data_IF_807523210954
#
_entry.id   IF_807523210954
#
_cell.length_a   1.000
_cell.length_b   1.000
_cell.length_c   1.000
_cell.angle_alpha   90.00
_cell.angle_beta   90.00
_cell.angle_gamma   90.00
#
_symmetry.space_group_name_H-M   'P 1'
#
loop_
_entity.id
_entity.type
_entity.pdbx_description
1 polymer ?
2 non-polymer ?
3 non-polymer ?
4 water ?
#
# COMPACT_ATOMS: atom_id res chain seq x y z
N UNK A 1 24.73 -14.34 4.36
CA UNK A 1 23.32 -14.03 4.64
C UNK A 1 23.25 -12.78 5.48
N UNK A 2 22.30 -11.90 5.16
CA UNK A 2 22.08 -10.65 5.86
C UNK A 2 20.76 -10.78 6.62
N UNK A 3 20.84 -10.79 7.96
CA UNK A 3 19.69 -10.87 8.85
C UNK A 3 18.97 -9.54 8.78
N UNK A 4 17.66 -9.62 8.64
CA UNK A 4 16.86 -8.41 8.57
C UNK A 4 15.64 -8.64 9.47
N UNK A 5 15.46 -7.72 10.37
CA UNK A 5 14.42 -7.71 11.36
C UNK A 5 13.96 -6.30 11.60
N UNK A 6 12.76 -6.14 12.13
CA UNK A 6 12.27 -4.80 12.44
C UNK A 6 10.88 -4.56 11.94
N UNK A 7 10.52 -3.29 11.71
CA UNK A 7 9.19 -2.92 11.27
C UNK A 7 9.13 -1.63 10.48
N UNK A 8 8.12 -1.51 9.63
CA UNK A 8 7.83 -0.31 8.85
C UNK A 8 6.59 0.34 9.51
N UNK A 9 6.67 1.67 9.69
CA UNK A 9 5.59 2.50 10.24
C UNK A 9 4.63 2.92 9.09
N UNK A 10 5.20 3.60 8.07
CA UNK A 10 4.50 4.08 6.88
C UNK A 10 4.98 3.30 5.64
N UNK A 11 4.16 2.35 5.16
CA UNK A 11 4.47 1.55 3.98
C UNK A 11 4.05 2.32 2.69
N UNK B 1 1.39 -1.38 11.92
CA UNK B 1 2.79 -1.77 11.84
C UNK B 1 2.98 -2.98 10.94
N UNK B 2 3.99 -2.92 10.07
CA UNK B 2 4.31 -4.04 9.21
C UNK B 2 5.65 -4.55 9.70
N UNK B 3 5.62 -5.70 10.33
CA UNK B 3 6.79 -6.32 10.90
C UNK B 3 7.43 -7.13 9.83
N UNK B 4 8.73 -7.21 9.92
CA UNK B 4 9.62 -7.91 8.96
C UNK B 4 10.62 -8.77 9.75
N UNK B 5 10.91 -10.00 9.29
CA UNK B 5 11.84 -10.90 9.99
C UNK B 5 12.38 -12.05 9.12
N UNK B 6 13.69 -12.14 8.97
CA UNK B 6 14.29 -13.25 8.23
C UNK B 6 15.67 -12.93 7.75
N UNK B 7 16.10 -13.59 6.67
CA UNK B 7 17.41 -13.29 6.10
C UNK B 7 17.45 -13.30 4.56
N UNK B 8 18.30 -12.41 3.99
CA UNK B 8 18.52 -12.31 2.54
C UNK B 8 19.92 -12.82 2.16
N UNK B 9 20.04 -13.52 1.01
CA UNK B 9 21.32 -14.06 0.52
C UNK B 9 22.22 -12.95 -0.06
N UNK B 10 21.60 -11.86 -0.56
CA UNK B 10 22.26 -10.67 -1.13
C UNK B 10 21.31 -9.46 -1.13
N UNK B 11 21.88 -8.25 -1.15
CA UNK B 11 21.16 -6.97 -1.14
C UNK B 11 20.25 -6.74 -2.36
N UNK C 1 14.87 -16.16 3.13
CA UNK C 1 13.75 -15.22 2.94
C UNK C 1 13.45 -14.39 4.19
N UNK C 2 12.88 -13.24 3.94
CA UNK C 2 12.46 -12.29 4.94
C UNK C 2 10.93 -12.38 4.98
N UNK C 3 10.36 -12.82 6.12
CA UNK C 3 8.92 -12.88 6.32
C UNK C 3 8.44 -11.45 6.46
N UNK C 4 7.25 -11.14 5.91
CA UNK C 4 6.58 -9.83 5.97
C UNK C 4 5.16 -10.08 6.43
N UNK C 5 4.75 -9.40 7.48
CA UNK C 5 3.38 -9.54 7.98
C UNK C 5 2.94 -8.33 8.75
N UNK C 6 1.66 -8.22 8.95
CA UNK C 6 1.15 -7.08 9.70
C UNK C 6 0.16 -6.27 8.91
N UNK C 7 0.08 -4.97 9.23
CA UNK C 7 -0.87 -4.11 8.56
C UNK C 7 -0.47 -2.67 8.49
N UNK C 8 -0.95 -2.00 7.45
CA UNK C 8 -0.84 -0.57 7.28
C UNK C 8 -2.25 -0.05 7.56
N UNK C 9 -2.37 0.57 8.75
CA UNK C 9 -3.60 1.14 9.29
C UNK C 9 -3.69 2.64 8.98
N UNK C 10 -2.53 3.35 8.96
CA UNK C 10 -2.45 4.78 8.66
C UNK C 10 -1.69 5.06 7.33
N UNK C 11 -2.42 5.62 6.32
CA UNK C 11 -1.87 5.96 4.99
C UNK C 11 -2.32 7.37 4.50
N UNK D 1 -8.74 -1.81 7.55
CA UNK D 1 -7.30 -1.62 7.35
C UNK D 1 -6.78 -2.45 6.17
N UNK D 2 -5.49 -2.26 5.80
CA UNK D 2 -4.93 -3.06 4.72
C UNK D 2 -3.89 -3.98 5.34
N UNK D 3 -4.17 -5.29 5.28
CA UNK D 3 -3.32 -6.35 5.81
C UNK D 3 -2.27 -6.71 4.74
N UNK D 4 -1.07 -7.06 5.23
CA UNK D 4 0.13 -7.41 4.47
C UNK D 4 0.60 -8.80 4.96
N UNK D 5 0.84 -9.76 4.04
CA UNK D 5 1.28 -11.08 4.47
C UNK D 5 2.03 -11.88 3.39
N UNK D 6 3.21 -12.37 3.71
CA UNK D 6 3.99 -13.15 2.77
C UNK D 6 5.47 -13.06 3.03
N UNK D 7 6.28 -13.12 1.95
CA UNK D 7 7.75 -13.05 2.12
C UNK D 7 8.50 -12.38 0.97
N UNK D 8 9.73 -11.89 1.24
CA UNK D 8 10.64 -11.28 0.24
C UNK D 8 12.05 -11.90 0.27
N UNK D 9 12.70 -11.89 -0.87
CA UNK D 9 14.06 -12.44 -1.02
C UNK D 9 15.08 -11.32 -1.34
N UNK D 10 14.59 -10.09 -1.51
CA UNK D 10 15.42 -8.92 -1.79
C UNK D 10 14.81 -7.61 -1.26
N UNK D 11 15.64 -6.57 -1.16
CA UNK D 11 15.22 -5.25 -0.68
C UNK D 11 15.69 -4.14 -1.64
N UNK E 1 7.23 -13.09 -2.75
CA UNK E 1 5.92 -12.44 -2.95
C UNK E 1 5.12 -12.24 -1.64
N UNK E 2 4.69 -10.96 -1.43
CA UNK E 2 3.95 -10.47 -0.26
C UNK E 2 2.57 -10.05 -0.71
N UNK E 3 1.50 -10.64 -0.12
CA UNK E 3 0.09 -10.34 -0.44
C UNK E 3 -0.38 -9.08 0.24
N UNK E 4 -0.91 -8.11 -0.52
CA UNK E 4 -1.43 -6.86 0.03
C UNK E 4 -2.91 -6.81 -0.25
N UNK E 5 -3.72 -6.78 0.78
CA UNK E 5 -5.17 -6.72 0.56
C UNK E 5 -5.87 -5.96 1.70
N UNK E 6 -7.08 -5.48 1.43
CA UNK E 6 -7.82 -4.74 2.45
C UNK E 6 -8.40 -3.45 1.96
N UNK E 7 -8.63 -2.51 2.87
CA UNK E 7 -9.25 -1.24 2.48
C UNK E 7 -8.83 -0.05 3.32
N UNK E 8 -8.72 1.10 2.65
CA UNK E 8 -8.46 2.41 3.26
C UNK E 8 -9.80 3.17 3.18
N UNK E 9 -10.40 3.45 4.34
CA UNK E 9 -11.68 4.16 4.42
C UNK E 9 -11.35 5.65 4.54
N UNK E 10 -10.62 6.02 5.61
CA UNK E 10 -10.16 7.39 5.76
C UNK E 10 -8.68 7.51 5.40
N UNK E 11 -8.34 8.56 4.64
CA UNK E 11 -6.97 8.79 4.18
C UNK E 11 -6.11 9.55 5.21
N UNK F 1 -14.91 4.26 -0.09
CA UNK F 1 -14.03 3.21 0.41
C UNK F 1 -13.01 2.94 -0.66
N UNK F 2 -11.74 2.82 -0.27
CA UNK F 2 -10.67 2.54 -1.24
C UNK F 2 -10.27 1.08 -1.01
N UNK F 3 -10.56 0.21 -2.00
CA UNK F 3 -10.22 -1.22 -1.96
C UNK F 3 -8.83 -1.47 -2.51
N UNK F 4 -8.03 -2.19 -1.74
CA UNK F 4 -6.64 -2.54 -2.11
C UNK F 4 -6.53 -4.06 -2.31
N UNK F 5 -5.83 -4.50 -3.37
CA UNK F 5 -5.66 -5.92 -3.70
C UNK F 5 -4.46 -6.12 -4.56
N UNK F 6 -3.65 -7.11 -4.26
CA UNK F 6 -2.51 -7.43 -5.11
C UNK F 6 -1.36 -7.99 -4.32
N UNK F 7 -0.13 -7.86 -4.88
CA UNK F 7 1.08 -8.34 -4.23
C UNK F 7 2.35 -7.54 -4.57
N UNK F 8 3.32 -7.47 -3.63
CA UNK F 8 4.62 -6.82 -3.85
C UNK F 8 5.80 -7.84 -3.79
N UNK F 9 6.85 -7.59 -4.61
CA UNK F 9 8.05 -8.42 -4.71
C UNK F 9 9.19 -7.87 -3.82
N UNK F 10 9.17 -6.56 -3.56
CA UNK F 10 10.21 -5.90 -2.77
C UNK F 10 9.65 -4.91 -1.73
N UNK F 11 10.44 -4.67 -0.67
CA UNK F 11 10.14 -3.75 0.43
C UNK F 11 10.64 -2.30 0.14
N UNK G 1 2.83 -5.79 -8.18
CA UNK G 1 1.78 -4.80 -8.47
C UNK G 1 0.57 -5.02 -7.56
N UNK G 2 0.03 -3.93 -7.05
CA UNK G 2 -1.10 -3.92 -6.12
C UNK G 2 -2.18 -2.97 -6.70
N UNK G 3 -3.34 -3.52 -7.07
CA UNK G 3 -4.48 -2.75 -7.56
C UNK G 3 -5.07 -1.96 -6.43
N UNK G 4 -5.42 -0.72 -6.73
CA UNK G 4 -6.05 0.23 -5.82
C UNK G 4 -7.22 0.87 -6.57
N UNK G 5 -8.43 0.73 -6.03
CA UNK G 5 -9.58 1.31 -6.70
C UNK G 5 -10.60 1.75 -5.69
N UNK G 6 -11.45 2.68 -6.04
CA UNK G 6 -12.47 3.08 -5.08
C UNK G 6 -12.60 4.56 -4.92
N UNK G 7 -12.94 5.00 -3.71
CA UNK G 7 -13.13 6.42 -3.44
C UNK G 7 -12.72 6.88 -2.07
N UNK G 8 -12.13 8.08 -2.03
CA UNK G 8 -11.74 8.83 -0.84
C UNK G 8 -12.93 9.74 -0.50
N UNK G 9 -13.33 9.66 0.79
CA UNK G 9 -14.40 10.38 1.46
C UNK G 9 -13.74 11.29 2.49
N UNK G 10 -12.97 10.68 3.45
CA UNK G 10 -12.23 11.39 4.50
C UNK G 10 -10.80 11.70 4.02
N UNK G 11 -10.60 12.94 3.53
CA UNK G 11 -9.32 13.40 2.96
C UNK G 11 -8.33 13.92 4.00
N UNK H 1 -16.98 13.72 -5.07
CA UNK H 1 -16.36 12.50 -4.51
C UNK H 1 -14.95 12.32 -5.06
N UNK H 2 -13.98 11.79 -4.26
CA UNK H 2 -12.68 11.63 -4.92
C UNK H 2 -12.51 10.17 -5.31
N UNK H 3 -12.53 9.94 -6.62
CA UNK H 3 -12.41 8.62 -7.21
C UNK H 3 -10.94 8.31 -7.49
N UNK H 4 -10.59 7.07 -7.18
CA UNK H 4 -9.25 6.50 -7.31
C UNK H 4 -9.29 5.21 -8.15
N UNK H 5 -8.29 5.02 -9.03
CA UNK H 5 -8.17 3.83 -9.87
C UNK H 5 -6.77 3.71 -10.43
N UNK H 6 -6.10 2.63 -10.09
CA UNK H 6 -4.75 2.42 -10.58
C UNK H 6 -4.02 1.36 -9.80
N UNK H 7 -2.67 1.45 -9.79
CA UNK H 7 -1.87 0.46 -9.10
C UNK H 7 -0.57 0.97 -8.49
N UNK H 8 -0.06 0.30 -7.43
CA UNK H 8 1.23 0.65 -6.81
C UNK H 8 2.19 -0.56 -6.96
N UNK H 9 3.50 -0.31 -7.16
CA UNK H 9 4.47 -1.40 -7.36
C UNK H 9 5.26 -1.85 -6.11
N UNK H 10 5.35 -0.97 -5.08
CA UNK H 10 6.14 -1.20 -3.87
C UNK H 10 5.45 -0.73 -2.58
N UNK H 11 4.50 0.24 -2.71
CA UNK H 11 3.71 0.92 -1.67
C UNK H 11 4.42 2.15 -1.07
N UNK I 1 1.06 3.49 -11.04
CA UNK I 1 0.41 4.80 -11.05
C UNK I 1 -1.07 4.71 -10.61
N UNK I 2 -1.45 5.49 -9.59
CA UNK I 2 -2.84 5.51 -9.16
C UNK I 2 -3.44 6.80 -9.73
N UNK I 3 -4.46 6.69 -10.61
CA UNK I 3 -5.15 7.82 -11.24
C UNK I 3 -6.18 8.35 -10.25
N UNK I 4 -6.22 9.71 -10.08
CA UNK I 4 -7.06 10.46 -9.13
C UNK I 4 -7.92 11.47 -9.88
N UNK I 5 -9.22 11.47 -9.61
CA UNK I 5 -10.12 12.40 -10.27
C UNK I 5 -11.38 12.62 -9.45
N UNK I 6 -12.02 13.75 -9.62
CA UNK I 6 -13.25 13.97 -8.90
C UNK I 6 -13.35 15.32 -8.26
N UNK I 7 -14.01 15.37 -7.09
CA UNK I 7 -14.29 16.61 -6.37
C UNK I 7 -14.31 16.44 -4.85
N UNK I 8 -13.89 17.48 -4.12
CA UNK I 8 -13.92 17.50 -2.67
C UNK I 8 -15.10 18.41 -2.22
N UNK I 9 -16.20 17.79 -1.73
CA UNK I 9 -17.41 18.50 -1.24
C UNK I 9 -17.08 19.06 0.15
N UNK I 10 -16.35 18.23 0.94
CA UNK I 10 -15.81 18.45 2.28
C UNK I 10 -14.75 17.34 2.53
N UNK I 11 -14.04 17.40 3.68
CA UNK I 11 -12.99 16.43 4.06
C UNK I 11 -13.41 15.59 5.29
N UNK J 1 -16.60 24.41 -5.76
CA UNK J 1 -16.19 23.02 -5.89
C UNK J 1 -14.71 22.88 -6.19
N UNK J 2 -13.98 22.22 -5.27
CA UNK J 2 -12.56 21.94 -5.45
C UNK J 2 -12.50 20.64 -6.28
N UNK J 3 -12.04 20.77 -7.55
CA UNK J 3 -11.90 19.63 -8.45
C UNK J 3 -10.49 19.10 -8.33
N UNK J 4 -10.34 17.80 -8.59
CA UNK J 4 -9.08 17.04 -8.52
C UNK J 4 -8.95 16.20 -9.81
N UNK J 5 -7.72 16.14 -10.33
CA UNK J 5 -7.38 15.40 -11.54
C UNK J 5 -5.88 15.28 -11.68
N UNK J 6 -5.43 14.05 -11.69
CA UNK J 6 -4.02 13.74 -11.87
C UNK J 6 -3.74 12.30 -11.54
N UNK J 7 -2.50 12.02 -11.17
CA UNK J 7 -2.02 10.69 -10.84
C UNK J 7 -0.90 10.73 -9.78
N UNK J 8 -0.95 9.79 -8.83
CA UNK J 8 0.02 9.62 -7.75
C UNK J 8 0.85 8.34 -7.94
N UNK J 9 2.02 8.27 -7.28
CA UNK J 9 2.95 7.14 -7.37
C UNK J 9 2.83 6.20 -6.16
N UNK J 10 2.53 6.75 -4.99
CA UNK J 10 2.37 5.98 -3.76
C UNK J 10 1.06 6.36 -3.07
N UNK J 11 0.69 5.58 -2.04
CA UNK J 11 -0.51 5.80 -1.24
C UNK J 11 -0.19 6.57 0.08
X LIG K 1 21.70 -11.67 15.31
X LIG K 1 20.73 -10.59 14.85
X LIG K 1 23.16 -11.32 15.08
X LIG K 1 20.92 -10.06 13.73
X LIG K 1 19.78 -10.28 15.61
X LIG K 1 23.97 -12.25 14.85
X LIG K 1 23.48 -10.11 15.13
X LIG L 1 17.60 -13.35 13.18
X LIG L 1 17.03 -14.06 11.95
X LIG L 1 17.16 -11.90 13.38
X LIG L 1 16.89 -13.40 10.89
X LIG L 1 16.75 -15.28 12.03
X LIG L 1 16.31 -11.43 12.59
X LIG L 1 17.66 -11.24 14.33
X LIG M 1 -4.51 -11.28 -1.68
X LIG M 1 -3.73 -11.77 -2.90
X LIG M 1 -5.08 -12.36 -0.76
X LIG M 1 -4.00 -12.89 -3.39
X LIG M 1 -2.85 -11.02 -3.38
X LIG M 1 -5.74 -13.29 -1.26
X LIG M 1 -4.91 -12.25 0.48
X LIG N 1 -6.13 10.90 -15.90
X LIG N 1 -4.87 10.96 -15.23
X LIG N 1 -7.19 10.22 -15.07
X LIG N 1 -7.40 10.92 -13.85
X LIG N 1 -8.51 10.08 -15.80
X LIG N 1 -9.48 9.46 -14.96
#
# INVERSE_FOLDING_TARGET
KVKVWGSIKRL
KVKVWGSIKRL
KVKVWGSIKRL
KVKVWGSIKRL
KVKVWGSIKRL
KVKVWGSIKRL
KVKVWGSIKRL
KVKVWGSIKRL
KVKVWGSIKRL
KVKVWGSIKRL
MLI C1 C2 C3 O6 O7 O8 O9
MLI C1 C2 C3 O6 O7 O8 O9
MLI C1 C2 C3 O6 O7 O8 O9
GOL C1 O1 C2 O2 C3 O3
#
